data_IF_994862586352
#
_entry.id   IF_994862586352
#
_cell.length_a   1.000
_cell.length_b   1.000
_cell.length_c   1.000
_cell.angle_alpha   90.00
_cell.angle_beta   90.00
_cell.angle_gamma   90.00
#
_symmetry.space_group_name_H-M   'P 1'
#
loop_
_entity.id
_entity.type
_entity.pdbx_description
1 polymer ?
#
# COMPACT_ATOMS: atom_id res chain seq x y z
N UNK A 1 -28.16 -5.51 -14.31
CA UNK A 1 -28.97 -5.29 -15.91
C UNK A 1 -27.84 -5.41 -17.02
N UNK A 2 -26.98 -4.09 -16.54
CA UNK A 2 -26.12 -3.37 -17.32
C UNK A 2 -24.76 -4.43 -17.80
N UNK A 3 -23.96 -5.16 -16.32
CA UNK A 3 -23.10 -5.57 -16.77
C UNK A 3 -23.08 -7.35 -17.67
N UNK A 4 -24.09 -7.94 -17.12
CA UNK A 4 -24.99 -8.74 -18.62
C UNK A 4 -25.24 -8.59 -19.92
N UNK A 5 -25.44 -7.08 -19.88
CA UNK A 5 -25.39 -6.75 -21.62
C UNK A 5 -23.96 -6.68 -21.62
N UNK A 6 -22.74 -5.85 -21.30
CA UNK A 6 -21.37 -6.28 -21.22
C UNK A 6 -20.78 -7.05 -21.79
N UNK A 7 -21.12 -8.31 -20.89
CA UNK A 7 -20.64 -9.48 -20.80
C UNK A 7 -21.44 -10.21 -22.57
N UNK A 8 -21.99 -9.66 -23.11
CA UNK A 8 -22.68 -10.28 -24.07
C UNK A 8 -22.22 -10.31 -25.49
N UNK A 9 -20.94 -8.66 -25.26
CA UNK A 9 -20.71 -8.11 -26.39
C UNK A 9 -19.56 -8.99 -27.35
N UNK A 10 -19.95 -9.51 -28.45
CA UNK A 10 -18.54 -9.98 -29.02
C UNK A 10 -17.24 -9.16 -29.48
N UNK A 11 -16.02 -9.58 -29.72
CA UNK A 11 -15.01 -8.62 -29.88
C UNK A 11 -15.26 -7.92 -30.73
N UNK A 12 -15.88 -8.27 -31.88
CA UNK A 12 -16.01 -7.27 -33.21
C UNK A 12 -17.23 -6.38 -33.47
N UNK A 13 -18.22 -6.11 -31.94
CA UNK A 13 -18.80 -5.35 -31.48
C UNK A 13 -18.03 -3.70 -31.50
N UNK A 14 -18.79 -3.23 -32.25
CA UNK A 14 -17.69 -1.19 -32.14
C UNK A 14 -18.74 -1.15 -31.34
N UNK A 15 -18.09 -0.38 -30.12
CA UNK A 15 -18.85 0.38 -29.45
C UNK A 15 -18.32 1.87 -29.93
N UNK A 16 -18.79 3.10 -29.97
CA UNK A 16 -18.93 4.35 -29.91
C UNK A 16 -17.98 4.77 -28.71
N UNK A 17 -17.39 5.47 -29.06
CA UNK A 17 -16.48 6.47 -27.80
C UNK A 17 -17.56 7.57 -26.75
N UNK A 18 -18.57 7.33 -27.37
CA UNK A 18 -19.79 8.34 -26.88
C UNK A 18 -20.43 7.48 -25.53
N UNK A 19 -21.05 5.98 -26.15
CA UNK A 19 -21.42 4.89 -25.32
C UNK A 19 -20.32 4.44 -24.39
N UNK A 20 -19.31 4.28 -24.95
CA UNK A 20 -18.10 3.68 -24.05
C UNK A 20 -17.99 4.58 -22.80
N UNK A 21 -17.99 6.47 -22.73
CA UNK A 21 -18.23 7.36 -21.78
C UNK A 21 -19.64 6.87 -21.15
N UNK A 22 -20.43 6.56 -21.11
CA UNK A 22 -22.05 6.88 -21.19
C UNK A 22 -22.35 5.24 -19.96
N UNK A 23 -21.58 4.29 -21.10
CA UNK A 23 -21.90 2.96 -20.11
C UNK A 23 -20.83 2.66 -18.94
N UNK A 24 -19.51 3.45 -19.03
CA UNK A 24 -18.60 4.03 -18.15
C UNK A 24 -19.22 5.02 -16.85
N UNK A 25 -20.13 5.98 -17.08
CA UNK A 25 -20.78 6.00 -16.19
C UNK A 25 -22.07 5.46 -15.41
N UNK A 26 -22.70 5.11 -16.03
CA UNK A 26 -23.99 4.23 -15.73
C UNK A 26 -23.10 2.57 -14.74
N UNK A 27 -22.00 2.37 -15.06
CA UNK A 27 -21.42 1.65 -14.50
C UNK A 27 -20.53 1.62 -12.98
N UNK A 28 -20.28 3.01 -12.87
CA UNK A 28 -19.47 3.71 -12.09
C UNK A 28 -20.66 3.96 -11.00
N UNK A 29 -21.95 4.59 -11.34
CA UNK A 29 -22.70 4.19 -10.48
C UNK A 29 -23.43 3.69 -9.51
N UNK A 30 -23.19 2.13 -10.50
CA UNK A 30 -23.51 0.95 -9.67
C UNK A 30 -22.39 0.25 -9.27
N UNK A 31 -21.41 0.26 -8.79
CA UNK A 31 -20.31 -0.08 -8.33
C UNK A 31 -20.32 0.49 -7.02
N UNK A 32 -21.40 1.46 -6.18
CA UNK A 32 -21.47 1.26 -5.09
C UNK A 32 -22.52 0.11 -4.09
N UNK A 33 -22.50 -0.60 -5.42
CA UNK A 33 -23.96 -1.95 -4.77
C UNK A 33 -22.49 -3.04 -4.53
N UNK A 34 -23.50 -3.79 -2.83
CA UNK A 34 -22.24 -5.04 -2.44
C UNK A 34 -22.45 -5.98 -3.90
N UNK A 35 -21.52 -6.67 -3.84
CA UNK A 35 -21.13 -7.33 -5.22
C UNK A 35 -20.98 -7.28 -6.33
N UNK A 36 -20.78 -5.78 -6.63
CA UNK A 36 -20.40 -5.42 -8.03
C UNK A 36 -19.05 -5.03 -8.53
N UNK A 37 -18.36 -4.50 -7.76
CA UNK A 37 -16.81 -4.80 -7.98
C UNK A 37 -16.07 -7.09 -8.16
N UNK A 38 -16.88 -7.49 -7.34
CA UNK A 38 -16.16 -8.77 -7.85
C UNK A 38 -16.80 -9.03 -9.07
N UNK A 39 -17.96 -8.75 -9.03
CA UNK A 39 -18.48 -8.93 -10.95
C UNK A 39 -17.86 -8.32 -11.84
N UNK A 40 -17.78 -7.25 -11.23
CA UNK A 40 -16.60 -6.11 -12.35
C UNK A 40 -15.47 -7.08 -12.87
N UNK A 41 -14.31 -6.96 -11.52
CA UNK A 41 -12.97 -7.58 -11.65
C UNK A 41 -13.47 -9.09 -12.66
N UNK A 42 -13.96 -9.91 -11.98
CA UNK A 42 -14.87 -11.46 -12.18
C UNK A 42 -15.19 -11.28 -14.41
N UNK A 43 -15.84 -10.53 -14.13
CA UNK A 43 -16.40 -10.90 -15.83
C UNK A 43 -16.27 -9.42 -17.00
N UNK A 44 -15.91 -8.24 -16.43
CA UNK A 44 -15.19 -7.34 -16.93
C UNK A 44 -13.53 -6.94 -17.47
N UNK A 45 -13.34 -7.27 -16.54
CA UNK A 45 -11.37 -6.25 -16.29
C UNK A 45 -10.74 -7.49 -16.96
N UNK A 46 -11.40 -8.63 -17.70
CA UNK A 46 -10.75 -9.61 -18.73
C UNK A 46 -11.34 -10.04 -19.37
N UNK A 47 -12.18 -9.25 -20.02
CA UNK A 47 -13.19 -9.84 -21.10
C UNK A 47 -12.20 -9.57 -22.44
N UNK A 48 -12.64 -10.16 -23.67
CA UNK A 48 -12.21 -10.29 -24.76
C UNK A 48 -12.49 -8.82 -25.56
N UNK A 49 -13.14 -8.60 -25.50
CA UNK A 49 -13.76 -7.24 -26.38
C UNK A 49 -12.68 -5.94 -25.66
N UNK A 50 -11.76 -5.32 -25.85
CA UNK A 50 -10.68 -4.41 -25.35
C UNK A 50 -11.69 -2.92 -25.05
N UNK A 51 -12.99 -2.62 -25.52
CA UNK A 51 -13.84 -1.49 -25.19
C UNK A 51 -14.83 -1.96 -23.91
N UNK A 52 -15.00 -3.29 -23.90
CA UNK A 52 -15.48 -3.62 -22.42
C UNK A 52 -14.50 -3.79 -21.18
N UNK A 53 -13.43 -3.76 -21.58
CA UNK A 53 -12.48 -3.85 -20.67
C UNK A 53 -12.24 -2.14 -20.14
N UNK A 54 -11.94 -1.54 -20.71
CA UNK A 54 -12.08 0.14 -20.97
C UNK A 54 -13.23 0.94 -20.16
N UNK A 55 -14.19 0.60 -20.39
CA UNK A 55 -15.52 0.72 -19.86
C UNK A 55 -15.08 0.20 -18.27
N UNK A 56 -14.33 -0.70 -18.46
CA UNK A 56 -14.54 -1.31 -16.88
C UNK A 56 -13.61 -0.39 -16.19
N UNK A 57 -12.14 0.08 -16.62
CA UNK A 57 -11.37 0.65 -16.29
C UNK A 57 -11.95 2.36 -15.95
N UNK A 58 -12.86 2.89 -16.76
CA UNK A 58 -13.01 4.28 -16.69
C UNK A 58 -14.21 4.14 -15.66
N UNK A 59 -15.34 3.09 -15.66
CA UNK A 59 -15.81 3.08 -14.18
C UNK A 59 -15.10 3.10 -12.90
N UNK A 60 -14.29 2.23 -12.86
CA UNK A 60 -13.33 2.67 -11.63
C UNK A 60 -12.66 4.07 -11.72
N UNK A 61 -12.41 4.56 -12.51
CA UNK A 61 -11.70 5.74 -12.27
C UNK A 61 -12.56 7.11 -11.62
N UNK A 62 -13.83 7.02 -12.18
CA UNK A 62 -15.29 7.91 -12.53
C UNK A 62 -15.66 7.66 -10.91
N UNK A 63 -15.61 6.79 -10.24
CA UNK A 63 -16.51 5.57 -9.40
C UNK A 63 -15.58 6.63 -7.88
N UNK A 64 -14.28 6.75 -8.30
CA UNK A 64 -13.56 7.67 -7.26
C UNK A 64 -13.51 7.35 -5.62
N UNK A 65 -12.53 6.23 -5.49
CA UNK A 65 -12.47 6.14 -3.81
C UNK A 65 -12.22 4.50 -3.78
N UNK A 66 -12.19 3.51 -4.76
CA UNK A 66 -12.31 2.49 -4.37
C UNK A 66 -10.96 2.08 -4.10
N UNK A 67 -10.56 1.40 -2.42
CA UNK A 67 -9.53 1.00 -2.37
C UNK A 67 -9.44 -0.64 -1.94
N UNK A 68 -10.35 -1.14 -2.77
CA UNK A 68 -10.64 -2.83 -2.46
C UNK A 68 -9.11 -3.22 -3.45
N UNK A 69 -8.80 -4.24 -2.30
CA UNK A 69 -7.73 -5.35 -2.96
C UNK A 69 -7.87 -5.59 -3.96
N UNK A 70 -8.94 -6.41 -4.61
CA UNK A 70 -9.27 -7.12 -5.67
C UNK A 70 -9.39 -5.84 -7.33
N UNK A 71 -9.74 -4.75 -6.64
CA UNK A 71 -9.62 -3.82 -8.01
C UNK A 71 -8.20 -3.12 -8.03
N UNK A 72 -7.22 -3.11 -7.48
CA UNK A 72 -5.77 -3.31 -7.01
C UNK A 72 -4.96 -4.21 -7.95
N UNK A 73 -5.40 -5.51 -7.89
CA UNK A 73 -4.57 -6.61 -8.07
C UNK A 73 -5.26 -6.72 -9.44
N UNK A 74 -6.30 -6.69 -10.28
CA UNK A 74 -6.94 -6.22 -11.30
C UNK A 74 -6.31 -4.77 -12.28
N UNK A 75 -6.02 -3.79 -11.78
CA UNK A 75 -5.37 -2.68 -12.34
C UNK A 75 -4.39 -3.00 -12.64
N UNK A 76 -2.88 -3.92 -11.84
CA UNK A 76 -1.89 -4.53 -11.92
C UNK A 76 -1.88 -5.11 -13.01
N UNK A 77 -2.79 -6.16 -13.39
CA UNK A 77 -3.06 -7.50 -14.57
C UNK A 77 -2.84 -6.20 -15.62
N UNK A 78 -3.85 -4.83 -15.53
CA UNK A 78 -4.29 -4.34 -17.00
C UNK A 78 -2.70 -3.33 -17.61
N UNK A 79 -1.86 -3.26 -16.41
CA UNK A 79 -0.66 -2.02 -17.21
C UNK A 79 0.27 -3.09 -18.07
N UNK A 80 -0.09 -4.52 -18.04
CA UNK A 80 0.10 -5.43 -19.12
C UNK A 80 -1.03 -6.08 -20.30
N UNK A 81 -1.59 -5.46 -20.10
CA UNK A 81 -2.96 -5.35 -21.16
C UNK A 81 -2.28 -5.35 -22.41
N UNK A 82 -2.90 -6.64 -23.51
CA UNK A 82 -2.42 -6.26 -24.74
C UNK A 82 -2.68 -5.03 -25.94
N UNK A 83 -3.60 -4.54 -25.47
CA UNK A 83 -4.15 -2.85 -25.81
C UNK A 83 -3.24 -1.94 -25.19
N UNK A 84 -2.38 -1.00 -25.89
CA UNK A 84 -1.58 -0.31 -25.16
C UNK A 84 -2.40 1.07 -24.71
N UNK A 85 -3.70 0.94 -25.21
CA UNK A 85 -4.36 2.61 -24.65
C UNK A 85 -5.22 2.35 -22.99
N UNK A 86 -5.13 0.49 -23.06
CA UNK A 86 -5.90 0.22 -21.46
C UNK A 86 -4.90 0.19 -20.38
N UNK A 87 -3.33 -0.12 -20.92
CA UNK A 87 -1.85 0.20 -20.17
C UNK A 87 -2.33 1.91 -19.91
N UNK A 88 -2.39 2.78 -20.64
CA UNK A 88 -2.27 3.78 -20.55
C UNK A 88 -3.64 4.59 -19.25
N UNK A 89 -4.35 3.82 -19.56
CA UNK A 89 -5.94 4.27 -18.90
C UNK A 89 -5.55 3.09 -17.45
N UNK A 90 -4.79 2.08 -17.17
CA UNK A 90 -4.55 1.86 -15.85
C UNK A 90 -3.56 2.72 -15.62
N UNK A 91 -2.33 2.57 -15.48
CA UNK A 91 -1.54 3.70 -15.39
C UNK A 91 -2.35 4.85 -14.37
N UNK A 92 -3.19 5.58 -15.56
CA UNK A 92 -3.78 6.72 -14.98
C UNK A 92 -4.66 6.67 -13.83
N UNK A 93 -5.27 5.23 -13.79
CA UNK A 93 -6.24 4.76 -12.80
C UNK A 93 -5.86 4.86 -11.31
N UNK A 94 -4.57 4.14 -11.58
CA UNK A 94 -3.42 4.28 -10.74
C UNK A 94 -2.89 5.16 -9.66
N UNK A 95 -2.51 6.53 -10.43
CA UNK A 95 -2.37 7.84 -9.84
C UNK A 95 -3.30 8.85 -9.60
N UNK A 96 -4.71 8.53 -10.48
CA UNK A 96 -5.75 9.56 -9.67
C UNK A 96 -6.03 8.72 -8.16
N UNK A 97 -6.23 7.24 -8.26
CA UNK A 97 -6.91 6.96 -6.55
C UNK A 97 -5.44 6.84 -6.01
N UNK A 98 -3.92 7.45 -6.32
CA UNK A 98 -3.40 7.11 -5.45
C UNK A 98 -2.78 5.88 -4.53
N UNK A 99 -2.87 5.07 -5.24
CA UNK A 99 -2.37 3.81 -4.85
C UNK A 99 -0.99 3.45 -5.20
N UNK A 100 -0.86 3.03 -4.50
CA UNK A 100 1.08 2.41 -3.81
C UNK A 100 1.38 1.61 -3.29
N UNK A 101 2.20 0.58 -4.17
CA UNK A 101 2.59 -0.95 -3.48
C UNK A 101 3.97 -1.14 -4.25
N UNK A 102 4.70 -1.56 -3.26
CA UNK A 102 5.93 -1.98 -4.49
C UNK A 102 6.00 -3.01 -5.25
N UNK A 103 4.89 -3.42 -5.48
CA UNK A 103 3.86 -4.44 -6.62
C UNK A 103 3.37 -3.12 -8.01
N UNK A 104 2.90 -2.01 -7.36
CA UNK A 104 2.60 -1.34 -8.42
C UNK A 104 3.91 -0.44 -8.57
N UNK A 105 4.52 -0.09 -8.18
CA UNK A 105 5.84 0.60 -8.30
C UNK A 105 6.72 -0.02 -9.36
N UNK A 106 7.30 -1.25 -9.18
CA UNK A 106 7.42 -2.35 -10.18
C UNK A 106 6.91 -2.68 -12.08
N UNK A 107 5.63 -2.70 -11.45
CA UNK A 107 5.10 -2.95 -12.74
C UNK A 107 4.74 -1.17 -13.66
N UNK A 108 4.93 -0.38 -12.89
CA UNK A 108 5.15 1.11 -13.34
C UNK A 108 6.33 1.22 -14.29
N UNK A 109 7.39 0.81 -13.40
CA UNK A 109 8.83 0.90 -13.64
C UNK A 109 9.20 0.02 -15.31
N UNK A 110 8.60 -1.08 -15.41
CA UNK A 110 8.41 -1.90 -16.28
C UNK A 110 7.48 -1.49 -17.49
N UNK A 111 6.25 -0.65 -17.52
CA UNK A 111 5.48 -0.29 -18.71
C UNK A 111 6.35 1.07 -18.86
N UNK A 112 6.92 1.78 -17.66
CA UNK A 112 7.88 2.93 -18.24
C UNK A 112 8.94 2.63 -19.61
N UNK A 113 9.49 1.72 -19.07
CA UNK A 113 11.30 1.01 -20.14
C UNK A 113 11.86 2.56 -19.95
N UNK A 114 12.50 2.55 -21.19
CA UNK A 114 13.61 3.58 -21.18
C UNK A 114 12.87 5.16 -21.34
N UNK A 115 11.65 5.53 -20.86
CA UNK A 115 11.07 6.70 -21.31
C UNK A 115 11.67 8.31 -20.27
N UNK A 116 12.17 8.90 -21.24
CA UNK A 116 12.57 10.20 -20.08
C UNK A 116 11.38 11.59 -20.65
N UNK A 117 11.48 11.99 -19.73
CA UNK A 117 10.73 13.33 -19.48
C UNK A 117 11.45 14.45 -19.27
N UNK A 118 11.17 15.55 -19.73
CA UNK A 118 9.98 16.33 -20.63
C UNK A 118 10.05 15.24 -22.02
N UNK A 119 11.04 15.33 -22.56
CA UNK A 119 11.43 15.05 -24.13
C UNK A 119 10.36 13.74 -24.56
N UNK A 120 9.96 12.71 -24.08
CA UNK A 120 9.25 11.91 -24.92
C UNK A 120 7.99 11.96 -24.36
N UNK A 121 7.54 12.74 -23.32
CA UNK A 121 5.94 13.43 -23.59
C UNK A 121 5.83 14.45 -24.74
N UNK A 122 7.04 15.63 -24.77
CA UNK A 122 6.56 16.58 -26.45
C UNK A 122 6.53 15.51 -27.53
N UNK A 123 7.20 14.19 -27.79
CA UNK A 123 7.37 13.30 -28.70
C UNK A 123 5.72 12.46 -28.56
N UNK A 124 5.05 12.40 -27.45
CA UNK A 124 4.03 11.56 -27.22
C UNK A 124 3.01 12.66 -27.60
N UNK A 125 2.75 13.70 -27.55
CA UNK A 125 2.10 14.54 -28.02
C UNK A 125 2.10 15.06 -29.68
N UNK A 126 2.92 15.04 -30.32
CA UNK A 126 3.57 15.16 -31.68
C UNK A 126 2.84 13.65 -32.15
N UNK A 127 2.70 12.82 -31.96
CA UNK A 127 2.10 11.28 -32.51
C UNK A 127 0.95 11.21 -31.39
N UNK A 128 0.02 11.51 -31.54
CA UNK A 128 -1.19 10.91 -30.72
C UNK A 128 -1.77 9.22 -31.06
N UNK A 129 -1.26 9.26 -32.11
CA UNK A 129 -1.40 7.65 -32.74
C UNK A 129 -0.48 6.63 -32.13
N UNK A 130 0.24 7.18 -31.71
CA UNK A 130 1.15 6.15 -30.54
C UNK A 130 1.04 5.70 -28.84
N UNK A 131 0.10 5.22 -28.79
CA UNK A 131 -0.38 4.64 -28.01
C UNK A 131 0.57 3.63 -26.83
N UNK A 132 1.53 3.35 -27.18
CA UNK A 132 2.47 3.06 -26.76
C UNK A 132 3.37 3.62 -25.85
N UNK A 133 4.04 4.76 -26.66
CA UNK A 133 4.52 5.51 -26.17
C UNK A 133 3.94 6.55 -25.13
N UNK A 134 2.71 6.63 -25.00
CA UNK A 134 1.31 7.32 -24.06
C UNK A 134 1.87 6.14 -23.05
N UNK A 135 1.26 5.39 -23.27
CA UNK A 135 1.08 4.71 -21.86
C UNK A 135 2.16 4.25 -21.26
N UNK A 136 3.79 4.47 -22.02
CA UNK A 136 5.15 4.54 -21.29
C UNK A 136 5.04 5.94 -20.16
N UNK A 137 5.03 7.14 -21.43
CA UNK A 137 4.77 8.48 -20.32
C UNK A 137 4.17 8.61 -19.45
N UNK A 138 2.90 7.83 -19.34
CA UNK A 138 1.75 8.29 -18.42
C UNK A 138 2.29 7.37 -17.03
N UNK A 139 3.11 5.91 -17.24
CA UNK A 139 3.20 5.28 -16.38
C UNK A 139 5.07 6.01 -15.74
N UNK A 140 5.46 6.44 -16.75
CA UNK A 140 6.76 7.19 -15.94
C UNK A 140 6.29 8.45 -15.46
N UNK A 141 5.44 9.57 -15.50
CA UNK A 141 4.61 10.28 -14.72
C UNK A 141 4.07 10.02 -13.82
N UNK A 142 3.16 8.71 -13.28
CA UNK A 142 2.70 8.52 -12.45
C UNK A 142 3.76 7.92 -11.03
N UNK A 143 4.72 7.26 -11.98
CA UNK A 143 6.08 6.91 -10.81
C UNK A 143 6.95 7.79 -10.42
N UNK A 144 6.65 8.98 -11.05
CA UNK A 144 7.92 10.18 -10.80
C UNK A 144 6.87 10.79 -9.16
N UNK A 145 5.19 10.68 -9.69
CA UNK A 145 4.62 11.43 -8.17
C UNK A 145 4.81 10.17 -7.13
N UNK A 146 4.47 9.03 -7.40
CA UNK A 146 4.97 7.62 -6.07
C UNK A 146 6.41 8.35 -5.68
N UNK A 147 7.39 7.91 -6.06
CA UNK A 147 8.42 8.42 -5.59
C UNK A 147 8.19 9.83 -4.90
N UNK A 148 7.88 10.64 -5.43
CA UNK A 148 8.09 12.25 -5.02
C UNK A 148 7.25 11.86 -3.87
N UNK A 149 5.70 11.33 -3.43
CA UNK A 149 5.62 10.89 -2.11
C UNK A 149 6.27 10.42 -1.18
N UNK A 150 6.91 9.38 -1.93
CA UNK A 150 7.65 8.43 -0.82
C UNK A 150 8.64 9.23 -0.09
N UNK A 151 8.93 10.06 -0.72
CA UNK A 151 10.63 10.70 -0.54
C UNK A 151 10.33 11.69 0.51
N UNK A 152 9.10 12.93 0.09
CA UNK A 152 8.35 13.76 1.31
C UNK A 152 7.95 13.39 2.49
N UNK A 153 7.54 11.59 2.59
CA UNK A 153 7.10 10.87 3.61
C UNK A 153 8.30 10.42 4.02
N UNK A 154 9.17 10.12 4.02
CA UNK A 154 10.62 9.96 4.45
C UNK A 154 11.00 11.56 4.94
N UNK A 155 11.31 12.19 4.40
CA UNK A 155 11.10 13.64 5.16
C UNK A 155 10.89 13.97 6.26
N UNK A 156 9.09 13.71 6.04
CA UNK A 156 8.75 13.85 7.31
C UNK A 156 9.01 13.20 8.38
N UNK A 157 9.07 11.67 8.13
CA UNK A 157 9.48 10.42 9.14
C UNK A 157 10.92 11.54 10.20
N UNK A 158 11.47 11.98 9.27
CA UNK A 158 13.34 12.49 9.97
C UNK A 158 12.85 13.77 10.53
N UNK A 159 11.85 14.82 10.67
CA UNK A 159 11.90 15.74 11.54
C UNK A 159 11.84 15.46 12.90
N UNK A 160 12.19 16.10 13.49
CA UNK A 160 12.08 15.96 15.30
C UNK A 160 10.65 15.98 15.72
N UNK A 161 9.86 15.37 16.57
CA UNK A 161 8.35 15.54 16.61
C UNK A 161 8.10 16.76 17.12
N UNK A 162 7.39 17.31 16.92
CA UNK A 162 6.97 18.85 17.70
C UNK A 162 6.78 18.79 18.89
N UNK A 163 7.23 19.90 19.42
CA UNK A 163 6.66 19.94 21.23
C UNK A 163 5.33 19.60 21.51
N UNK A 164 5.19 18.90 22.58
CA UNK A 164 3.92 18.85 22.74
C UNK A 164 2.94 17.57 22.42
N UNK A 165 3.83 16.85 21.29
CA UNK A 165 3.17 15.43 20.96
C UNK A 165 3.14 14.53 21.30
N UNK A 166 2.38 13.39 21.26
CA UNK A 166 2.76 11.85 21.80
C UNK A 166 3.87 11.38 20.99
N UNK A 167 4.21 11.83 19.94
CA UNK A 167 5.47 11.19 19.28
C UNK A 167 6.78 12.19 20.00
N UNK A 168 6.73 13.03 20.63
CA UNK A 168 8.09 13.76 21.46
C UNK A 168 7.80 13.19 23.23
N UNK A 169 6.92 13.15 23.56
CA UNK A 169 6.92 12.69 24.89
C UNK A 169 7.25 11.44 24.59
N UNK A 170 7.42 10.35 23.68
CA UNK A 170 7.76 8.81 23.55
C UNK A 170 9.10 8.85 23.03
N UNK A 171 9.82 9.78 22.57
CA UNK A 171 11.15 9.95 22.41
C UNK A 171 11.97 10.76 23.71
N UNK A 172 10.93 11.54 24.46
CA UNK A 172 11.89 12.01 26.07
C UNK A 172 11.83 11.11 26.89
N UNK A 173 10.99 9.86 26.80
CA UNK A 173 10.66 8.89 27.45
C UNK A 173 11.46 7.75 27.63
N UNK A 174 11.66 7.63 25.99
CA UNK A 174 12.78 6.65 25.71
C UNK A 174 14.56 6.88 26.24
N UNK A 175 14.52 8.03 25.81
CA UNK A 175 15.63 9.01 25.65
C UNK A 175 15.97 8.76 27.88
N UNK A 176 15.29 9.16 28.61
CA UNK A 176 15.10 9.01 30.03
C UNK A 176 15.36 7.35 30.39
N UNK A 177 14.71 6.38 29.50
CA UNK A 177 15.25 5.56 29.87
C UNK A 177 16.71 4.72 29.58
N UNK A 178 16.81 5.79 28.58
CA UNK A 178 18.61 4.93 27.94
C UNK A 178 19.62 5.60 29.17
N UNK A 179 19.22 6.83 29.46
CA UNK A 179 19.79 7.42 30.29
C UNK A 179 19.84 6.57 31.56
N UNK A 180 18.82 6.32 32.07
CA UNK A 180 18.71 5.54 33.37
C UNK A 180 19.54 4.19 33.16
N UNK A 181 18.90 3.67 32.48
CA UNK A 181 19.84 1.87 32.04
C UNK A 181 21.40 2.35 31.56
N UNK A 182 22.14 2.98 30.96
CA UNK A 182 23.60 3.51 31.23
C UNK A 182 23.55 3.74 32.21
N UNK A 183 23.11 4.39 33.44
CA UNK A 183 23.77 4.67 34.37
C UNK A 183 23.44 3.69 35.29
N UNK A 184 22.84 3.06 35.15
CA UNK A 184 22.85 1.42 35.45
C UNK A 184 23.64 0.38 35.49
N UNK A 185 24.28 0.20 33.85
CA UNK A 185 24.90 -0.36 33.17
C UNK A 185 26.70 0.22 34.01
N UNK A 186 26.61 1.40 33.89
CA UNK A 186 27.94 2.22 34.47
C UNK A 186 28.32 1.72 35.75
N UNK A 187 27.19 1.64 36.56
CA UNK A 187 27.20 1.19 37.86
C UNK A 187 27.04 -0.15 37.72
N UNK A 188 27.17 -0.88 36.87
CA UNK A 188 27.62 -2.37 36.83
C UNK A 188 27.87 -2.90 37.58
N UNK A 189 26.59 -4.12 38.56
CA UNK A 189 26.47 -4.65 39.75
C UNK A 189 27.85 -4.86 40.10
N UNK A 190 28.28 -4.86 40.85
CA UNK A 190 29.29 -5.55 41.73
C UNK A 190 28.33 -6.16 42.54
N UNK A 191 28.06 -7.80 41.80
CA UNK A 191 27.56 -8.53 42.82
C UNK A 191 28.29 -9.00 43.54
N UNK A 192 28.65 -9.09 45.03
CA UNK A 192 28.90 -9.46 45.66
C UNK A 192 28.67 -10.71 45.98
N UNK A 193 29.22 -11.66 45.23
CA UNK A 193 29.06 -13.25 46.17
C UNK A 193 29.31 -13.31 47.26
N UNK A 194 28.70 -13.19 47.98
CA UNK A 194 28.47 -13.60 49.65
C UNK A 194 28.99 -15.32 49.56
N UNK A 195 30.19 -15.74 49.72
CA UNK A 195 30.48 -17.44 50.03
C UNK A 195 29.68 -17.34 51.30
N UNK A 196 28.65 -18.26 50.81
CA UNK A 196 27.50 -18.59 51.65
C UNK A 196 28.57 -19.67 52.44
N UNK A 197 28.99 -19.25 53.90
CA UNK A 197 29.91 -20.70 54.93
C UNK A 197 29.10 -22.05 54.74
N UNK A 198 29.15 -22.99 53.95
CA UNK A 198 28.43 -24.38 54.51
C UNK A 198 28.80 -24.71 56.07
N UNK A 199 27.37 -24.34 56.71
CA UNK A 199 27.84 -25.03 58.14
C UNK A 199 27.76 -26.04 58.27
N UNK A 200 28.80 -27.11 58.50
CA UNK A 200 28.62 -28.43 59.11
C UNK A 200 28.69 -28.29 60.72
N UNK A 201 27.56 -28.78 61.09
CA UNK A 201 27.57 -29.13 62.58
C UNK A 201 28.98 -30.02 63.25
N UNK A 202 29.04 -29.12 64.77
CA UNK A 202 28.73 -29.81 65.45
C UNK A 202 28.80 -29.31 67.27
N UNK A 203 27.81 -29.83 67.97
CA UNK A 203 27.44 -29.63 69.17
C UNK A 203 27.82 -28.31 70.00
N UNK A 204 26.61 -28.11 71.18
CA UNK A 204 25.78 -29.33 71.49
C UNK A 204 25.16 -28.59 72.54
N UNK A 205 23.77 -29.20 73.18
CA UNK A 205 23.33 -28.56 74.53
C UNK A 205 21.57 -28.04 73.92
N UNK A 206 20.61 -28.40 73.24
CA UNK A 206 19.82 -28.43 74.55
C UNK A 206 18.88 -27.63 75.26
N UNK A 207 17.30 -27.65 74.62
CA UNK A 207 16.09 -27.94 75.49
C UNK A 207 15.05 -27.59 75.06
N UNK A 208 14.50 -29.15 75.42
CA UNK A 208 12.97 -29.13 74.59
C UNK A 208 11.70 -28.01 74.59
N UNK A 209 10.61 -28.36 74.30
CA UNK A 209 9.66 -27.20 73.72
C UNK A 209 8.31 -26.87 74.92
N UNK A 210 7.74 -25.87 74.57
CA UNK A 210 6.50 -25.69 75.23
C UNK A 210 5.87 -25.00 74.37
N UNK A 211 5.10 -25.77 73.60
CA UNK A 211 3.60 -25.94 73.22
C UNK A 211 2.78 -24.75 73.19
N UNK A 212 2.32 -24.51 72.39
CA UNK A 212 0.62 -24.23 71.53
C UNK A 212 -0.07 -23.16 72.98
N UNK A 213 -0.61 -21.96 72.32
CA UNK A 213 -1.22 -20.81 72.20
C UNK A 213 -2.56 -21.49 72.44
N UNK A 214 -4.14 -20.50 72.77
CA UNK A 214 -4.47 -19.77 72.35
C UNK A 214 -5.16 -18.10 73.66
N UNK A 215 -5.49 -17.08 73.47
CA UNK A 215 -6.61 -16.14 73.14
C UNK A 215 -6.33 -14.79 72.75
#
# INVERSE_FOLDING_TARGET
MLVFKLNRLNPQDRISAVEEIALAGQLAEQLEKPGMVERLVADLFDHENSHVRRIALNAVRRAHGYLQTDISLALLRKLRDPEPWLRHDAAWVLHEAGLDSPHIRAALRQLAGPVMLPYDQARARANPSDAMLHAQVRARQALDVLLARQTAGAMVAKLPYADGTLGHSHTRRREHLKLTFEKHRERGAKLRFRRLESGENKAAGALQPKQKAPA
#
